data_IF_893285627333
#
_entry.id   IF_893285627333
#
_cell.length_a   1.000
_cell.length_b   1.000
_cell.length_c   1.000
_cell.angle_alpha   90.00
_cell.angle_beta   90.00
_cell.angle_gamma   90.00
#
_symmetry.space_group_name_H-M   'P 1'
#
loop_
_entity.id
_entity.type
_entity.pdbx_description
1 polymer ?
#
# COMPACT_ATOMS: atom_id res chain seq x y z
N UNK A 1 -4.79 -7.44 17.55
CA UNK A 1 -4.75 -7.14 15.94
C UNK A 1 -4.38 -5.52 15.33
N UNK A 2 -3.74 -5.58 14.41
CA UNK A 2 -3.48 -4.11 14.33
C UNK A 2 -4.55 -3.31 13.72
N UNK A 3 -5.37 -2.26 14.31
CA UNK A 3 -6.60 -2.00 13.81
C UNK A 3 -6.15 -0.05 13.23
N UNK A 4 -5.27 0.52 13.87
CA UNK A 4 -4.83 1.91 13.24
C UNK A 4 -3.26 1.64 13.18
N UNK A 5 -2.89 2.37 11.88
CA UNK A 5 -1.42 2.33 11.26
C UNK A 5 -1.15 4.30 11.20
N UNK A 6 -0.53 4.55 12.43
CA UNK A 6 -0.29 5.97 11.85
C UNK A 6 1.41 6.18 11.61
N UNK A 7 1.87 6.58 10.60
CA UNK A 7 3.55 7.08 10.36
C UNK A 7 3.05 8.67 10.04
N UNK A 8 4.00 9.69 11.18
CA UNK A 8 4.37 11.06 11.29
C UNK A 8 6.14 11.65 11.16
N UNK A 9 6.20 12.29 10.50
CA UNK A 9 7.43 13.02 10.94
C UNK A 9 8.41 12.49 10.84
N UNK A 10 8.38 11.32 9.91
CA UNK A 10 9.56 10.44 9.66
C UNK A 10 10.58 10.94 8.26
N UNK A 11 11.42 11.26 8.22
CA UNK A 11 11.93 12.04 7.68
C UNK A 11 12.85 11.02 6.55
N UNK A 12 13.46 10.02 6.98
CA UNK A 12 14.43 8.78 6.54
C UNK A 12 13.42 7.72 5.83
N UNK A 13 12.37 7.70 6.46
CA UNK A 13 11.46 6.51 5.97
C UNK A 13 10.91 6.51 4.36
N UNK A 14 11.46 5.42 3.77
CA UNK A 14 11.53 5.00 2.43
C UNK A 14 10.24 3.87 2.11
N UNK A 15 10.45 2.83 2.74
CA UNK A 15 9.39 1.75 3.10
C UNK A 15 8.69 1.62 4.03
N UNK A 16 7.39 1.19 3.96
CA UNK A 16 6.59 0.70 5.47
C UNK A 16 7.11 -0.60 5.74
N UNK A 17 7.46 -1.54 4.95
CA UNK A 17 7.16 -3.20 5.07
C UNK A 17 8.64 -3.08 4.23
N UNK A 18 9.60 -3.77 5.19
CA UNK A 18 10.64 -4.24 4.63
C UNK A 18 11.39 -5.63 4.16
N UNK A 19 11.37 -6.44 3.13
CA UNK A 19 11.86 -7.32 3.31
C UNK A 19 13.12 -8.13 4.25
N UNK A 20 12.99 -9.27 4.85
CA UNK A 20 13.63 -9.87 5.58
C UNK A 20 13.98 -10.51 5.00
N UNK A 21 15.46 -10.54 4.70
CA UNK A 21 17.10 -11.30 3.57
C UNK A 21 16.83 -12.91 3.79
N UNK A 22 15.70 -13.38 4.66
CA UNK A 22 15.26 -14.50 5.60
C UNK A 22 15.37 -15.59 3.84
N UNK A 23 15.65 -16.61 3.51
CA UNK A 23 16.32 -17.31 2.72
C UNK A 23 14.12 -17.98 2.22
N UNK A 24 13.80 -17.84 1.00
CA UNK A 24 12.60 -17.59 1.20
C UNK A 24 12.70 -19.49 0.96
N UNK A 25 11.93 -20.26 2.17
CA UNK A 25 11.75 -21.09 1.87
C UNK A 25 11.30 -22.40 0.85
N UNK A 26 11.91 -22.32 -0.03
CA UNK A 26 11.54 -23.37 -0.29
C UNK A 26 10.64 -24.75 -0.12
N UNK A 27 9.36 -24.71 0.10
CA UNK A 27 9.11 -25.65 0.58
C UNK A 27 9.00 -26.99 -0.32
N UNK A 28 9.93 -28.12 0.13
CA UNK A 28 10.26 -28.72 -0.89
C UNK A 28 9.00 -29.72 -1.60
N UNK A 29 8.70 -29.54 -2.60
CA UNK A 29 7.88 -30.68 -3.27
C UNK A 29 7.99 -31.88 -3.02
N UNK A 30 6.65 -32.72 -2.12
CA UNK A 30 7.13 -34.43 -2.02
C UNK A 30 7.44 -34.74 -2.98
N UNK A 31 8.45 -35.75 -3.43
CA UNK A 31 9.06 -35.95 -4.73
C UNK A 31 7.90 -37.16 -5.09
N UNK A 32 7.87 -35.76 -6.30
CA UNK A 32 6.54 -37.53 -6.58
C UNK A 32 5.89 -36.12 -7.90
N UNK A 33 6.58 -36.26 -9.36
CA UNK A 33 5.54 -36.06 -11.02
C UNK A 33 5.66 -34.76 -11.67
N UNK A 34 6.72 -34.55 -12.26
CA UNK A 34 6.31 -34.13 -13.95
C UNK A 34 6.81 -32.90 -13.82
N UNK A 35 7.42 -32.46 -15.15
CA UNK A 35 8.23 -31.86 -15.72
C UNK A 35 7.51 -30.13 -16.30
N UNK A 36 7.30 -29.45 -15.08
CA UNK A 36 7.29 -27.55 -15.75
C UNK A 36 7.24 -27.08 -14.57
N UNK A 37 8.93 -26.93 -14.43
CA UNK A 37 8.96 -25.75 -13.20
C UNK A 37 8.58 -23.98 -13.75
N UNK A 38 7.88 -23.86 -13.48
CA UNK A 38 7.03 -22.74 -13.46
C UNK A 38 7.51 -21.94 -12.07
N UNK A 39 8.37 -20.98 -11.38
CA UNK A 39 7.98 -20.57 -10.20
C UNK A 39 6.51 -20.17 -9.71
N UNK A 40 6.38 -21.09 -8.94
CA UNK A 40 4.18 -20.86 -8.82
C UNK A 40 4.54 -19.06 -7.92
N UNK A 41 4.45 -18.18 -9.10
CA UNK A 41 4.11 -16.93 -8.66
C UNK A 41 2.50 -17.41 -7.53
N UNK A 42 3.02 -17.50 -6.40
CA UNK A 42 1.91 -16.96 -5.28
C UNK A 42 1.90 -15.66 -5.46
N UNK A 43 0.30 -15.01 -5.62
CA UNK A 43 0.16 -13.92 -5.35
C UNK A 43 0.15 -13.39 -3.84
N UNK A 44 1.03 -12.65 -4.92
CA UNK A 44 2.27 -11.69 -3.11
C UNK A 44 0.71 -10.67 -2.73
N UNK A 45 -0.07 -10.58 -2.41
CA UNK A 45 -1.39 -9.94 -1.85
C UNK A 45 -0.54 -10.23 -0.38
N UNK A 46 -0.78 -8.43 -0.14
CA UNK A 46 -0.57 -8.44 1.22
C UNK A 46 -2.16 -7.59 2.01
N UNK A 47 -3.20 -8.65 2.94
CA UNK A 47 -4.36 -8.47 3.46
C UNK A 47 -4.01 -7.85 4.96
N UNK A 48 -4.32 -6.17 5.08
CA UNK A 48 -4.89 -6.10 6.29
C UNK A 48 -6.21 -6.03 6.87
N UNK A 49 -6.49 -7.53 7.66
CA UNK A 49 -7.68 -7.07 7.40
C UNK A 49 -8.95 -6.55 8.69
N UNK A 50 -8.07 -6.04 9.75
CA UNK A 50 -8.66 -5.53 10.52
C UNK A 50 -7.96 -4.15 10.91
N UNK A 51 -7.37 -3.50 9.78
CA UNK A 51 -6.83 -2.13 9.79
C UNK A 51 -8.60 -0.76 9.51
N UNK A 52 -8.92 -0.44 10.60
CA UNK A 52 -9.90 0.71 10.47
C UNK A 52 -9.29 2.09 9.92
N UNK A 53 -7.80 2.47 10.58
CA UNK A 53 -7.26 3.83 10.33
C UNK A 53 -5.65 3.16 9.75
N UNK A 54 -5.53 4.42 8.54
CA UNK A 54 -4.15 4.34 7.77
C UNK A 54 -3.74 5.80 7.50
N UNK A 55 -3.05 6.38 8.48
CA UNK A 55 -2.53 7.93 8.64
C UNK A 55 -0.91 8.01 8.18
N UNK A 56 -0.85 8.68 6.97
CA UNK A 56 0.79 9.20 6.49
C UNK A 56 0.77 10.53 6.35
N UNK A 57 1.47 11.11 7.10
CA UNK A 57 1.81 12.46 7.44
C UNK A 57 3.32 12.72 7.57
N UNK A 58 3.43 13.97 6.81
CA UNK A 58 4.71 14.60 7.07
C UNK A 58 5.97 13.34 6.89
N UNK A 59 5.72 12.72 5.47
CA UNK A 59 6.97 11.98 5.29
C UNK A 59 7.83 12.00 3.72
N UNK A 60 8.14 13.01 4.12
CA UNK A 60 9.22 13.56 2.95
C UNK A 60 9.60 12.76 1.96
N UNK A 61 10.18 11.63 2.62
CA UNK A 61 11.08 10.66 1.61
C UNK A 61 10.34 8.92 1.40
N UNK A 62 8.77 8.80 1.85
CA UNK A 62 8.43 7.77 1.80
C UNK A 62 8.26 7.48 0.32
N UNK A 63 8.51 6.28 -0.05
CA UNK A 63 8.61 6.11 -2.00
C UNK A 63 7.18 5.08 -1.40
N UNK A 64 7.01 4.01 -1.44
CA UNK A 64 6.02 3.40 -1.23
C UNK A 64 6.04 2.41 0.46
N UNK A 65 4.91 1.50 -0.43
CA UNK A 65 4.37 0.69 1.09
C UNK A 65 5.81 -0.82 1.40
N UNK A 66 6.07 -1.32 0.26
CA UNK A 66 6.98 -2.45 0.37
C UNK A 66 7.59 -1.93 -1.21
N UNK A 67 9.14 -2.38 -1.09
CA UNK A 67 10.07 -2.76 -2.48
C UNK A 67 9.93 -4.11 -3.15
N UNK A 68 9.81 -4.36 -4.01
CA UNK A 68 10.16 -5.86 -4.81
C UNK A 68 9.32 -6.73 -4.54
N UNK A 69 8.99 -6.92 -3.33
CA UNK A 69 8.20 -8.22 -3.31
C UNK A 69 6.83 -8.44 -3.40
N UNK A 70 5.91 -7.20 -2.89
CA UNK A 70 4.46 -6.99 -3.07
C UNK A 70 4.04 -6.28 -3.61
N UNK A 71 3.39 -5.97 -4.74
CA UNK A 71 2.81 -4.20 -4.94
C UNK A 71 1.57 -4.04 -4.68
N UNK A 72 0.51 -5.06 -4.11
CA UNK A 72 -0.88 -4.74 -4.52
C UNK A 72 -1.49 -5.50 -2.34
N UNK A 73 -2.09 -4.22 -2.02
CA UNK A 73 -2.50 -4.26 -0.57
C UNK A 73 -3.88 -4.64 -0.55
N UNK A 74 -4.79 -5.17 0.11
CA UNK A 74 -5.97 -5.08 0.68
C UNK A 74 -6.29 -4.28 2.15
N UNK A 75 -6.94 -3.43 2.12
CA UNK A 75 -7.61 -3.05 3.73
C UNK A 75 -9.24 -3.15 3.41
N UNK A 76 -9.31 -4.75 3.75
CA UNK A 76 -11.20 -4.64 3.93
C UNK A 76 -11.67 -4.13 4.77
N UNK A 77 -11.23 -3.47 6.23
CA UNK A 77 -12.34 -3.05 6.98
C UNK A 77 -11.33 -1.62 7.29
N UNK A 78 -10.88 -0.90 6.12
CA UNK A 78 -10.40 0.69 6.47
C UNK A 78 -11.49 1.51 6.24
N UNK A 79 -11.96 2.05 7.55
CA UNK A 79 -13.19 2.94 7.26
C UNK A 79 -12.21 4.83 7.20
N UNK A 80 -10.82 4.97 7.19
CA UNK A 80 -10.50 6.65 7.15
C UNK A 80 -8.69 5.53 6.64
N UNK A 81 -8.46 6.82 5.32
CA UNK A 81 -7.41 7.22 5.11
C UNK A 81 -6.98 8.71 5.21
N UNK A 82 -5.60 8.75 5.38
CA UNK A 82 -5.19 10.28 5.30
C UNK A 82 -3.89 10.29 4.77
N UNK A 83 -3.66 10.66 3.84
CA UNK A 83 -2.52 11.03 3.38
C UNK A 83 -1.95 12.77 2.98
N UNK A 84 -1.58 12.97 4.02
CA UNK A 84 -0.59 14.34 3.87
C UNK A 84 0.75 14.80 3.66
N UNK A 85 1.50 15.41 3.25
CA UNK A 85 2.65 16.03 2.97
C UNK A 85 3.49 14.39 2.57
N UNK A 86 2.92 13.76 2.16
CA UNK A 86 4.08 12.81 1.47
C UNK A 86 4.59 12.95 -0.29
N UNK A 87 5.37 13.74 -0.32
CA UNK A 87 5.11 14.40 -1.97
C UNK A 87 6.02 13.18 -2.62
N UNK A 88 6.64 12.20 -2.33
CA UNK A 88 7.44 11.07 -2.50
C UNK A 88 6.78 9.90 -2.88
N UNK A 89 5.28 9.85 -2.49
CA UNK A 89 4.55 8.55 -2.29
C UNK A 89 3.90 8.45 -3.83
N UNK A 90 4.17 6.84 -3.94
CA UNK A 90 3.89 6.54 -5.48
C UNK A 90 3.00 5.86 -5.26
N UNK A 91 2.30 5.39 -4.24
CA UNK A 91 1.39 4.52 -4.05
C UNK A 91 -0.29 4.65 -4.50
N UNK A 92 -0.75 4.33 -5.30
CA UNK A 92 -1.88 4.30 -6.08
C UNK A 92 -2.88 3.94 -4.95
N UNK A 93 -3.98 4.69 -4.24
CA UNK A 93 -4.89 4.21 -3.88
C UNK A 93 -6.50 4.41 -4.25
N UNK A 94 -6.84 2.85 -4.43
CA UNK A 94 -8.38 2.94 -5.03
C UNK A 94 -9.39 2.27 -4.49
N UNK A 95 -11.03 2.77 -4.53
CA UNK A 95 -12.06 1.92 -3.58
C UNK A 95 -12.34 0.58 -4.59
N UNK A 96 -12.27 -0.53 -4.09
CA UNK A 96 -13.04 -1.81 -4.83
C UNK A 96 -14.08 -1.64 -4.83
N UNK A 97 -14.59 -2.67 -5.75
CA UNK A 97 -15.91 -3.28 -5.95
C UNK A 97 -16.82 -3.24 -4.82
N UNK A 98 -16.26 -3.91 -3.69
CA UNK A 98 -16.70 -3.81 -2.67
C UNK A 98 -16.74 -2.93 -1.52
N UNK A 99 -16.27 -2.20 -1.67
CA UNK A 99 -16.60 -0.58 -0.72
C UNK A 99 -15.52 -0.48 -0.03
N UNK A 100 -14.13 -1.76 -0.52
CA UNK A 100 -12.73 -1.55 0.47
C UNK A 100 -11.57 -1.18 -0.24
N UNK A 101 -10.90 -0.85 0.40
CA UNK A 101 -9.41 0.05 0.24
C UNK A 101 -8.86 -0.59 -0.48
N UNK A 102 -7.84 -0.52 -1.65
CA UNK A 102 -6.80 -0.98 -2.12
C UNK A 102 -5.46 0.25 -2.06
N UNK A 103 -4.26 -0.35 -2.01
CA UNK A 103 -3.46 0.44 -2.42
C UNK A 103 -2.23 -0.44 -3.56
N UNK A 104 -1.54 0.52 -3.90
CA UNK A 104 -1.13 -0.60 -5.93
C UNK A 104 0.61 0.79 -5.61
N UNK A 105 1.81 -0.46 -5.18
CA UNK A 105 2.98 0.43 -5.61
C UNK A 105 3.20 0.24 -7.16
N UNK A 106 3.22 1.64 -7.91
CA UNK A 106 3.91 1.63 -8.73
C UNK A 106 5.41 1.83 -8.72
N UNK A 107 5.90 1.43 -9.91
CA UNK A 107 7.78 1.96 -10.43
C UNK A 107 7.32 2.76 -11.75
N UNK A 108 7.09 3.66 -11.34
CA UNK A 108 7.04 5.00 -12.31
C UNK A 108 8.03 5.84 -12.44
N UNK A 109 8.47 5.96 -13.55
CA UNK A 109 10.11 7.23 -13.65
C UNK A 109 9.52 8.58 -14.09
N UNK A 110 8.22 8.94 -13.84
CA UNK A 110 7.35 10.05 -14.21
C UNK A 110 6.81 11.08 -12.95
N UNK A 111 7.56 11.84 -12.46
CA UNK A 111 6.28 12.48 -11.32
C UNK A 111 5.64 13.23 -11.14
N UNK A 112 4.53 13.32 -11.47
CA UNK A 112 3.54 14.39 -12.16
C UNK A 112 2.56 14.18 -10.84
N UNK A 113 2.54 14.36 -9.78
CA UNK A 113 2.34 15.58 -9.12
C UNK A 113 1.87 15.15 -7.18
N UNK A 114 3.47 15.40 -6.78
CA UNK A 114 3.82 15.50 -5.78
C UNK A 114 3.14 16.13 -4.89
N UNK A 115 2.45 16.20 -3.73
CA UNK A 115 1.29 16.26 -2.98
C UNK A 115 0.19 16.56 -2.90
N UNK A 116 -0.65 15.96 -3.30
CA UNK A 116 -2.06 16.82 -3.22
C UNK A 116 -2.73 15.77 -1.69
N UNK A 117 -3.03 16.70 -0.46
CA UNK A 117 -3.76 16.04 0.39
C UNK A 117 -4.50 15.32 0.69
N UNK A 118 -5.03 13.76 0.46
CA UNK A 118 -6.05 12.97 0.26
C UNK A 118 -6.68 12.46 1.21
N UNK A 119 -7.80 12.70 1.50
CA UNK A 119 -8.55 11.99 2.48
C UNK A 119 -9.40 11.01 1.89
N UNK A 120 -9.44 9.91 2.56
CA UNK A 120 -11.06 9.15 1.88
C UNK A 120 -11.64 8.47 3.18
N UNK A 121 -12.74 8.71 2.95
CA UNK A 121 -13.73 7.54 4.37
C UNK A 121 -14.62 6.92 3.25
N UNK A 122 -14.87 5.19 4.41
CA UNK A 122 -15.47 4.44 3.82
C UNK A 122 -16.95 4.88 3.60
N UNK A 123 -17.45 6.00 4.20
CA UNK A 123 -19.28 5.88 3.83
C UNK A 123 -18.98 7.25 2.98
N UNK A 124 -18.14 8.31 2.45
CA UNK A 124 -18.19 9.32 1.81
C UNK A 124 -17.07 9.27 0.36
N UNK A 125 -16.46 8.39 0.79
CA UNK A 125 -15.13 8.17 -0.58
C UNK A 125 -14.32 9.05 -0.45
N UNK A 126 -13.61 9.35 -1.69
CA UNK A 126 -12.69 10.30 -1.38
C UNK A 126 -12.92 11.76 -1.76
N UNK A 127 -12.41 12.66 -0.43
CA UNK A 127 -13.09 14.16 -0.14
C UNK A 127 -12.59 14.43 -1.50
N UNK A 128 -13.10 15.59 -2.20
CA UNK A 128 -13.20 16.54 -3.27
C UNK A 128 -12.59 17.31 -2.71
N UNK A 129 -11.26 17.58 -2.95
CA UNK A 129 -10.98 19.34 -2.73
C UNK A 129 -11.86 20.29 -3.13
N UNK A 130 -12.12 20.61 -1.92
CA UNK A 130 -13.46 21.62 -2.48
C UNK A 130 -12.98 22.83 -3.58
N UNK A 131 -13.48 23.13 -4.53
CA UNK A 131 -13.55 24.37 -5.36
C UNK A 131 -13.00 25.61 -4.84
N UNK A 132 -11.68 25.79 -4.65
CA UNK A 132 -11.47 27.36 -4.35
C UNK A 132 -11.17 27.88 -5.95
N UNK A 133 -12.68 28.17 -6.29
CA UNK A 133 -12.43 28.74 -7.36
C UNK A 133 -13.73 29.92 -7.36
N UNK A 134 -13.49 31.07 -6.52
CA UNK A 134 -14.10 32.20 -6.62
C UNK A 134 -15.58 31.86 -7.51
#
# INVERSE_FOLDING_TARGET
>A
MLESLRISDCGELKHIIREEDGEREIIPESPGQDDQASPVNVEKEVVLPNLKELSLEQLSSIVCFSFGWCDYFLFPCLEKLKVHQCPKLTTKFATTRYGSMSAQSEVSEVAEDSSINREWTRDNGWKEDGDSCL
#
